data_IF_412651416598
#
_entry.id   IF_412651416598
#
_cell.length_a   1.000
_cell.length_b   1.000
_cell.length_c   1.000
_cell.angle_alpha   90.00
_cell.angle_beta   90.00
_cell.angle_gamma   90.00
#
_symmetry.space_group_name_H-M   'P 1'
#
loop_
_entity.id
_entity.type
_entity.pdbx_description
1 polymer ?
#
# COMPACT_ATOMS: atom_id res chain seq x y z
N UNK A 1 19.21 16.36 3.19
CA UNK A 1 19.26 14.87 2.92
C UNK A 1 17.91 14.53 4.08
N UNK A 2 17.48 13.10 3.34
CA UNK A 2 16.21 12.54 3.70
C UNK A 2 16.62 11.99 4.73
N UNK A 3 15.65 11.94 5.80
CA UNK A 3 15.80 11.12 6.80
C UNK A 3 14.06 10.62 7.51
N UNK A 4 13.90 9.28 7.26
CA UNK A 4 12.95 8.43 7.81
C UNK A 4 12.45 7.53 7.74
N UNK A 5 11.10 6.83 7.19
CA UNK A 5 11.14 5.20 7.04
C UNK A 5 9.36 5.10 6.37
N UNK A 6 9.77 3.69 6.04
CA UNK A 6 8.37 3.30 5.81
C UNK A 6 6.99 3.46 7.01
N UNK A 7 6.11 4.64 6.38
CA UNK A 7 5.02 4.20 7.48
C UNK A 7 3.71 3.78 6.89
N UNK A 8 3.29 3.31 7.77
CA UNK A 8 1.72 2.44 7.25
C UNK A 8 0.73 2.73 8.11
N UNK A 9 0.15 3.95 7.93
CA UNK A 9 -0.87 4.10 8.82
C UNK A 9 -2.36 3.53 8.55
N UNK A 10 -2.67 2.96 7.84
CA UNK A 10 -3.75 2.25 7.27
C UNK A 10 -3.91 1.07 8.51
N UNK A 11 -2.77 0.39 9.24
CA UNK A 11 -2.92 -0.37 10.04
C UNK A 11 -2.73 0.08 11.59
N UNK A 12 -3.70 1.47 11.84
CA UNK A 12 -3.59 2.09 12.95
C UNK A 12 -4.82 2.88 12.68
N UNK A 13 -5.67 2.86 11.72
CA UNK A 13 -7.05 3.66 11.90
C UNK A 13 -8.06 3.96 12.78
N UNK A 14 -8.38 2.16 12.94
CA UNK A 14 -8.84 1.90 14.39
C UNK A 14 -8.77 2.49 15.50
N UNK A 15 -7.07 2.81 15.52
CA UNK A 15 -6.57 3.46 17.06
C UNK A 15 -6.79 4.78 17.08
N UNK A 16 -7.30 5.42 17.95
CA UNK A 16 -7.42 6.90 18.11
C UNK A 16 -6.65 7.25 18.44
N UNK A 17 -6.02 8.56 17.83
CA UNK A 17 -4.89 9.40 18.49
C UNK A 17 -3.58 9.00 17.85
N UNK A 18 -3.78 7.68 17.12
CA UNK A 18 -1.98 6.93 16.60
C UNK A 18 -1.48 8.31 16.14
N UNK A 19 -1.89 8.11 14.69
CA UNK A 19 -1.61 9.19 13.89
C UNK A 19 -1.21 10.48 14.50
N UNK A 20 -1.50 11.07 14.95
CA UNK A 20 -1.13 12.20 15.84
C UNK A 20 -0.02 12.36 16.47
N UNK A 21 0.11 10.96 17.83
CA UNK A 21 1.44 10.82 18.04
C UNK A 21 2.32 10.63 17.41
N UNK A 22 1.96 9.61 16.81
CA UNK A 22 2.96 9.51 15.22
C UNK A 22 3.93 10.87 14.65
N UNK A 23 3.03 11.90 14.32
CA UNK A 23 3.54 12.72 14.09
C UNK A 23 4.47 13.71 14.90
N UNK A 24 3.83 13.53 16.49
CA UNK A 24 4.66 14.31 17.48
C UNK A 24 6.14 13.58 17.43
N UNK A 25 6.00 11.88 17.44
CA UNK A 25 7.54 11.84 17.24
C UNK A 25 8.14 11.85 16.12
N UNK A 26 7.74 11.53 15.29
CA UNK A 26 8.26 12.26 13.77
C UNK A 26 9.44 13.56 14.42
N UNK A 27 8.85 14.50 14.72
CA UNK A 27 9.06 15.78 15.49
C UNK A 27 10.54 15.43 15.60
N UNK A 28 10.47 14.57 17.32
CA UNK A 28 11.43 14.47 17.98
C UNK A 28 12.92 13.97 17.28
N UNK A 29 12.43 13.17 16.51
CA UNK A 29 13.10 12.34 15.88
C UNK A 29 13.79 12.99 14.42
N UNK A 30 13.73 14.01 14.51
CA UNK A 30 14.26 14.80 13.06
C UNK A 30 13.59 13.96 12.08
N UNK A 31 12.28 13.49 12.06
CA UNK A 31 11.83 12.59 10.63
C UNK A 31 11.34 13.77 9.60
N UNK A 32 12.02 13.89 8.30
CA UNK A 32 11.67 14.67 7.30
C UNK A 32 10.76 13.96 5.91
N UNK A 33 10.84 12.72 6.00
CA UNK A 33 10.19 12.06 5.17
C UNK A 33 9.56 10.94 5.20
N UNK A 34 8.62 10.51 4.40
CA UNK A 34 7.38 8.73 4.56
C UNK A 34 7.50 8.40 3.37
N UNK A 35 7.27 6.84 3.39
CA UNK A 35 7.22 6.39 2.24
C UNK A 35 5.90 5.45 2.66
N UNK A 36 4.74 6.17 1.97
CA UNK A 36 3.17 5.32 2.31
C UNK A 36 2.29 4.53 0.90
N UNK A 37 1.68 3.81 1.50
CA UNK A 37 1.13 3.15 0.79
C UNK A 37 1.53 1.68 -0.08
N UNK A 38 2.96 1.63 0.44
CA UNK A 38 3.60 0.14 -0.51
C UNK A 38 3.17 -1.31 -0.55
N UNK A 39 2.17 -1.19 0.51
CA UNK A 39 1.50 -2.74 1.11
C UNK A 39 -0.37 -2.29 0.81
N UNK A 40 -0.47 -1.20 0.91
CA UNK A 40 -1.83 -0.52 0.99
C UNK A 40 -3.49 -1.13 -0.04
N UNK A 41 -2.84 -2.27 -0.94
CA UNK A 41 -3.98 -2.16 -1.82
C UNK A 41 -5.13 -2.65 -1.33
N UNK A 42 -5.20 -3.81 0.02
CA UNK A 42 -6.56 -4.03 0.53
C UNK A 42 -7.28 -3.14 0.74
N UNK A 43 -6.70 -1.56 1.46
CA UNK A 43 -7.51 -0.81 2.48
C UNK A 43 -7.82 0.55 1.26
N UNK A 44 -6.94 0.56 0.07
CA UNK A 44 -7.27 1.39 -0.73
C UNK A 44 -8.55 0.82 -2.10
N UNK A 45 -8.47 -0.50 -2.12
CA UNK A 45 -9.57 -1.20 -3.21
C UNK A 45 -9.86 -2.67 -2.34
N UNK A 46 -10.68 -2.38 -0.89
CA UNK A 46 -11.49 -3.63 -0.32
C UNK A 46 -12.13 -4.52 -1.05
N UNK A 47 -12.79 -4.05 -1.93
CA UNK A 47 -13.10 -4.93 -3.14
C UNK A 47 -13.58 -4.39 -4.50
N UNK A 48 -13.38 -5.12 -5.54
CA UNK A 48 -12.87 -4.89 -6.73
C UNK A 48 -13.88 -3.24 -7.31
N UNK A 49 -13.13 -2.31 -7.64
CA UNK A 49 -13.40 -1.29 -7.94
C UNK A 49 -14.52 -0.40 -7.18
N UNK A 50 -13.90 -0.63 -5.79
CA UNK A 50 -14.86 0.07 -4.62
C UNK A 50 -13.22 0.63 -4.03
N UNK A 51 -13.42 2.04 -4.24
CA UNK A 51 -12.00 2.58 -3.34
C UNK A 51 -12.18 3.28 -2.62
N UNK A 52 -11.34 3.89 -1.37
CA UNK A 52 -11.10 3.89 -0.23
C UNK A 52 -9.80 4.38 -0.15
N UNK A 53 -9.98 6.07 -0.46
CA UNK A 53 -8.73 7.40 -0.50
C UNK A 53 -8.95 8.08 0.45
N UNK A 54 -10.07 7.88 1.38
CA UNK A 54 -10.07 8.75 2.70
C UNK A 54 -8.95 9.17 3.70
N UNK A 55 -8.76 8.02 4.10
CA UNK A 55 -7.69 7.82 5.16
C UNK A 55 -6.11 8.25 4.58
N UNK A 56 -5.79 7.77 3.23
CA UNK A 56 -4.71 8.40 2.27
C UNK A 56 -4.85 10.39 2.48
N UNK A 57 -5.98 10.45 1.96
CA UNK A 57 -5.61 11.99 1.97
C UNK A 57 -5.37 12.43 3.52
N UNK A 58 -6.17 11.94 4.16
CA UNK A 58 -5.53 12.46 5.73
C UNK A 58 -4.32 12.31 6.23
N UNK A 59 -3.77 11.35 5.96
CA UNK A 59 -2.57 11.20 6.01
C UNK A 59 -1.42 12.12 5.37
N UNK A 60 -2.05 12.25 3.78
CA UNK A 60 -0.82 13.25 3.22
C UNK A 60 -0.80 14.77 3.38
N UNK A 61 -2.33 15.06 4.17
CA UNK A 61 -2.24 16.53 4.53
C UNK A 61 -1.70 16.66 5.69
N UNK A 62 -2.11 15.64 6.82
CA UNK A 62 -1.37 15.21 8.14
C UNK A 62 0.00 15.50 7.86
N UNK A 63 0.94 14.80 7.51
CA UNK A 63 2.33 15.24 7.22
C UNK A 63 2.89 16.14 6.38
N UNK A 64 1.97 16.67 4.95
CA UNK A 64 2.20 17.86 4.71
C UNK A 64 2.25 19.19 5.66
N UNK A 65 1.25 19.22 6.40
CA UNK A 65 1.22 20.51 7.52
C UNK A 65 2.07 20.27 8.61
N UNK A 66 2.56 18.54 8.79
CA UNK A 66 3.24 19.37 9.63
C UNK A 66 4.89 19.02 9.01
N UNK A 67 5.22 19.38 8.04
CA UNK A 67 6.54 19.76 7.19
C UNK A 67 7.04 18.47 6.58
N UNK A 68 6.60 17.32 6.82
CA UNK A 68 7.20 15.95 6.41
C UNK A 68 6.64 15.97 4.85
N UNK A 69 7.53 15.51 4.12
CA UNK A 69 7.17 14.95 2.57
C UNK A 69 7.01 13.54 2.35
N UNK A 70 6.35 13.02 1.39
CA UNK A 70 5.93 11.65 1.01
C UNK A 70 6.31 11.02 0.28
N UNK A 71 7.35 9.77 0.14
CA UNK A 71 6.95 9.06 -0.86
C UNK A 71 5.83 8.19 -1.14
N UNK A 72 5.26 8.28 -2.50
CA UNK A 72 3.86 7.86 -2.11
C UNK A 72 4.39 6.77 -3.01
N UNK A 73 3.53 4.79 -3.09
CA UNK A 73 4.39 4.25 -3.45
C UNK A 73 3.00 3.27 -4.16
N UNK A 74 3.18 3.03 -4.56
CA UNK A 74 2.64 2.04 -5.94
C UNK A 74 2.13 0.56 -5.40
N UNK A 75 0.91 0.27 -4.66
CA UNK A 75 1.12 -1.06 -3.97
C UNK A 75 1.16 -2.52 -4.79
N UNK A 76 1.65 -2.91 -5.34
CA UNK A 76 1.88 -3.85 -6.13
C UNK A 76 2.44 -4.90 -5.64
N UNK A 77 3.43 -4.34 -4.73
CA UNK A 77 3.83 -5.55 -3.46
C UNK A 77 2.69 -7.07 -3.24
N UNK A 78 1.78 -6.10 -3.00
CA UNK A 78 1.11 -7.36 -2.16
C UNK A 78 -0.27 -6.83 -3.14
N UNK A 79 -0.91 -8.13 -3.31
CA UNK A 79 -2.02 -8.05 -3.80
C UNK A 79 -3.22 -7.96 -3.14
N UNK A 80 -4.63 -7.63 -3.00
CA UNK A 80 -5.37 -8.09 -2.07
C UNK A 80 -6.34 -9.90 -2.61
N UNK A 81 -7.01 -10.05 -1.47
CA UNK A 81 -7.03 -11.28 -1.70
C UNK A 81 -8.30 -12.00 -2.65
N UNK A 82 -9.13 -10.82 -2.73
CA UNK A 82 -10.08 -10.87 -4.08
C UNK A 82 -9.84 -11.09 -5.18
N UNK A 83 -8.36 -10.48 -5.24
CA UNK A 83 -7.57 -10.19 -7.27
C UNK A 83 -7.34 -11.79 -7.40
N UNK A 84 -6.50 -12.77 -6.21
CA UNK A 84 -5.93 -13.72 -6.55
C UNK A 84 -7.06 -14.77 -6.33
N UNK A 85 -8.60 -14.60 -5.97
CA UNK A 85 -9.68 -15.37 -5.82
C UNK A 85 -10.36 -15.34 -7.32
N UNK A 86 -10.10 -14.30 -8.13
CA UNK A 86 -11.13 -13.84 -8.89
C UNK A 86 -10.29 -14.32 -9.84
N UNK A 87 -8.78 -14.12 -9.98
CA UNK A 87 -8.16 -13.84 -10.84
C UNK A 87 -6.85 -14.81 -10.95
N UNK A 88 -7.12 -15.92 -10.85
CA UNK A 88 -5.73 -16.98 -10.10
C UNK A 88 -4.88 -16.79 -11.26
N UNK A 89 -4.79 -16.51 -12.36
CA UNK A 89 -3.56 -16.13 -13.22
C UNK A 89 -2.93 -14.97 -12.91
N UNK A 90 -3.12 -14.05 -11.90
CA UNK A 90 -1.97 -13.36 -11.37
C UNK A 90 -1.02 -14.00 -10.02
N UNK A 91 -1.55 -15.10 -9.82
CA UNK A 91 -0.20 -16.28 -8.90
C UNK A 91 0.66 -17.13 -9.78
N UNK A 92 1.68 -16.77 -9.37
CA UNK A 92 2.97 -17.60 -9.73
C UNK A 92 2.86 -19.35 -10.31
N UNK A 93 3.30 -19.89 -11.06
CA UNK A 93 3.67 -21.02 -11.36
C UNK A 93 5.39 -21.62 -10.82
N UNK A 94 5.32 -21.88 -9.26
CA UNK A 94 6.69 -22.29 -9.07
C UNK A 94 7.91 -23.40 -10.28
N UNK A 95 9.37 -23.60 -10.23
CA UNK A 95 9.56 -23.94 -11.02
C UNK A 95 9.29 -25.82 -11.72
N UNK A 96 8.74 -26.07 -10.14
CA UNK A 96 8.02 -27.28 -10.17
C UNK A 96 6.72 -27.98 -10.41
N UNK A 97 6.29 -26.56 -11.14
CA UNK A 97 4.49 -26.45 -12.35
C UNK A 97 3.47 -26.39 -11.47
N UNK A 98 3.70 -26.36 -9.93
CA UNK A 98 2.92 -26.10 -9.16
C UNK A 98 2.16 -24.48 -8.99
N UNK A 99 1.15 -24.29 -8.75
CA UNK A 99 0.62 -23.05 -9.21
C UNK A 99 0.62 -22.79 -7.42
N UNK A 100 1.28 -21.57 -7.01
CA UNK A 100 0.92 -21.12 -5.72
C UNK A 100 -0.25 -20.43 -5.42
N UNK A 101 -0.36 -20.64 -4.33
CA UNK A 101 -1.83 -20.07 -3.37
C UNK A 101 -1.65 -18.93 -3.10
N UNK A 102 -2.55 -18.12 -2.43
CA UNK A 102 -2.61 -16.97 -2.33
C UNK A 102 -1.65 -16.47 -0.81
N UNK A 103 -1.13 -15.37 -0.49
CA UNK A 103 -0.49 -15.27 0.26
C UNK A 103 0.92 -14.38 -0.11
N UNK A 104 2.14 -14.59 1.33
CA UNK A 104 3.51 -13.68 0.81
C UNK A 104 3.30 -12.35 0.15
N UNK A 105 4.46 -11.71 -0.24
CA UNK A 105 4.05 -10.46 -1.08
C UNK A 105 4.95 -10.87 -2.24
N UNK A 106 5.17 -9.75 -3.15
CA UNK A 106 6.53 -9.85 -3.85
C UNK A 106 6.13 -11.28 -5.12
N UNK A 107 5.23 -11.50 -5.02
CA UNK A 107 4.39 -13.22 -6.05
C UNK A 107 3.95 -13.05 -6.83
N UNK A 108 3.23 -11.95 -7.03
CA UNK A 108 2.35 -12.04 -8.52
C UNK A 108 3.14 -12.65 -9.76
N UNK A 109 2.47 -12.89 -10.56
CA UNK A 109 2.98 -12.99 -12.29
C UNK A 109 3.30 -11.75 -12.86
N UNK A 110 4.52 -11.58 -13.87
CA UNK A 110 4.94 -10.36 -14.46
C UNK A 110 4.02 -10.65 -15.76
N UNK A 111 3.66 -11.42 -16.01
CA UNK A 111 2.86 -11.56 -17.79
C UNK A 111 1.51 -11.43 -17.34
N UNK A 112 0.96 -11.43 -16.13
CA UNK A 112 -0.59 -11.94 -16.41
C UNK A 112 -1.18 -10.52 -17.04
N UNK A 113 -1.94 -10.22 -17.70
CA UNK A 113 -2.56 -9.06 -18.34
C UNK A 113 -3.46 -8.41 -16.77
N UNK A 114 -4.27 -9.33 -16.65
CA UNK A 114 -5.10 -8.58 -15.49
C UNK A 114 -4.18 -8.03 -14.22
N UNK A 115 -3.22 -8.53 -13.82
CA UNK A 115 -2.37 -7.59 -13.23
C UNK A 115 -1.71 -6.56 -13.11
N UNK A 116 -1.48 -6.28 -14.72
CA UNK A 116 -1.01 -5.31 -15.53
C UNK A 116 -1.90 -4.45 -15.46
N UNK A 117 -2.61 -4.54 -16.17
CA UNK A 117 -4.13 -3.65 -16.22
C UNK A 117 -4.56 -2.95 -14.70
N UNK A 118 -4.78 -3.85 -13.49
CA UNK A 118 -4.73 -3.79 -12.41
C UNK A 118 -4.43 -2.50 -11.58
N UNK A 119 -2.57 -2.92 -11.71
CA UNK A 119 -2.07 -1.95 -11.07
C UNK A 119 -2.01 -0.16 -12.21
N UNK A 120 -2.11 -0.66 -13.61
CA UNK A 120 -2.59 0.59 -14.00
C UNK A 120 -3.85 1.19 -13.70
N UNK A 121 -4.70 0.90 -13.16
CA UNK A 121 -5.77 1.53 -12.36
C UNK A 121 -5.91 2.16 -11.10
N UNK A 122 -4.69 1.12 -10.44
CA UNK A 122 -4.75 2.16 -8.80
C UNK A 122 -3.77 3.21 -9.03
N UNK A 123 -2.83 3.32 -9.84
CA UNK A 123 -1.69 4.28 -10.37
C UNK A 123 -2.03 5.63 -10.66
N UNK A 124 -3.36 5.03 -10.88
CA UNK A 124 -4.17 6.39 -12.11
C UNK A 124 -4.42 7.52 -10.65
N UNK A 125 -4.69 7.14 -9.66
CA UNK A 125 -5.20 8.04 -8.78
C UNK A 125 -4.00 8.87 -7.89
#
# INVERSE_FOLDING_TARGET
MLHGADYNPEQWIDMPNIWGEDVRLMKLSHTNVVAVGIFSWTMLEPEEGKFNFEWLDEIMDLMHKNGNYVILATPSGAKPIWMAHKYPETLRVAPNRVRNLYGERHNHCYTSPIYREKIAIIDRF
#
